data_IF_203437614742
#
_entry.id   IF_203437614742
#
_cell.length_a   1.000
_cell.length_b   1.000
_cell.length_c   1.000
_cell.angle_alpha   90.00
_cell.angle_beta   90.00
_cell.angle_gamma   90.00
#
_symmetry.space_group_name_H-M   'P 1'
#
loop_
_entity.id
_entity.type
_entity.pdbx_description
1 polymer ?
#
# COMPACT_ATOMS: atom_id res chain seq x y z
N UNK A 1 -29.12 23.02 42.42
CA UNK A 1 -28.64 23.85 42.08
C UNK A 1 -27.22 23.64 42.43
N UNK A 2 -26.64 23.88 41.06
CA UNK A 2 -25.09 23.23 41.23
C UNK A 2 -23.49 24.50 40.81
N UNK A 3 -22.96 24.19 42.04
CA UNK A 3 -21.80 24.82 41.34
C UNK A 3 -20.67 24.78 40.06
N UNK A 4 -20.06 25.79 39.60
CA UNK A 4 -19.66 25.76 38.30
C UNK A 4 -18.40 24.10 38.01
N UNK A 5 -18.18 23.67 39.19
CA UNK A 5 -17.61 22.25 38.65
C UNK A 5 -18.28 21.20 39.02
N UNK A 6 -19.40 21.34 39.42
CA UNK A 6 -20.52 19.86 39.26
C UNK A 6 -21.15 20.16 38.40
N UNK A 7 -21.63 21.33 37.50
CA UNK A 7 -21.99 21.87 36.49
C UNK A 7 -21.22 21.10 35.35
N UNK A 8 -19.80 21.38 34.98
CA UNK A 8 -18.77 20.69 34.24
C UNK A 8 -18.52 19.51 34.58
N UNK A 9 -18.71 18.91 35.74
CA UNK A 9 -18.52 17.26 35.94
C UNK A 9 -20.51 16.72 34.93
N UNK A 10 -21.47 17.44 35.29
CA UNK A 10 -22.17 16.66 34.71
C UNK A 10 -22.30 16.87 33.21
N UNK A 11 -22.06 18.08 32.78
CA UNK A 11 -22.11 18.22 31.38
C UNK A 11 -20.90 16.89 30.24
N UNK A 12 -19.82 16.69 31.23
CA UNK A 12 -18.67 16.09 31.10
C UNK A 12 -17.46 17.23 30.36
N UNK A 13 -17.39 18.38 30.26
CA UNK A 13 -16.51 19.54 30.59
C UNK A 13 -15.79 20.07 30.93
N UNK A 14 -14.93 20.33 31.29
CA UNK A 14 -14.39 21.16 31.96
C UNK A 14 -14.39 22.59 32.61
N UNK A 15 -14.42 23.12 33.65
CA UNK A 15 -14.43 24.47 34.38
C UNK A 15 -13.64 25.30 33.61
N UNK A 16 -12.46 24.40 32.94
CA UNK A 16 -12.09 26.03 31.58
C UNK A 16 -13.19 26.41 30.64
N UNK A 17 -13.35 25.00 30.14
CA UNK A 17 -14.80 25.34 29.35
C UNK A 17 -16.40 25.87 29.00
N UNK A 18 -16.36 26.47 30.47
CA UNK A 18 -17.49 26.29 31.19
C UNK A 18 -17.19 28.02 31.15
N UNK A 19 -16.05 27.88 31.41
CA UNK A 19 -15.98 29.89 31.30
C UNK A 19 -15.30 30.48 29.97
N UNK A 20 -14.75 29.31 29.41
CA UNK A 20 -14.65 29.99 28.07
C UNK A 20 -16.10 30.44 27.26
N UNK A 21 -17.36 29.02 27.18
CA UNK A 21 -18.50 29.57 27.15
C UNK A 21 -19.34 30.93 27.52
N UNK A 22 -19.06 30.93 28.78
CA UNK A 22 -19.18 32.41 29.93
C UNK A 22 -18.34 33.36 28.47
N UNK A 23 -17.46 33.22 28.43
CA UNK A 23 -16.71 34.36 27.61
C UNK A 23 -17.05 34.29 26.20
N UNK A 24 -17.64 33.18 25.50
CA UNK A 24 -18.55 33.03 24.85
C UNK A 24 -19.69 34.18 24.52
N UNK A 25 -20.36 34.34 25.23
CA UNK A 25 -21.44 34.26 25.68
C UNK A 25 -22.85 33.13 24.91
N UNK A 26 -22.23 32.25 24.89
CA UNK A 26 -22.72 30.96 24.76
C UNK A 26 -22.99 30.44 25.84
N UNK A 27 -22.92 30.53 27.40
CA UNK A 27 -23.91 30.12 28.27
C UNK A 27 -23.78 31.23 29.08
N UNK A 28 -25.18 31.36 29.43
CA UNK A 28 -25.34 33.23 30.46
C UNK A 28 -24.85 32.50 31.52
N UNK A 29 -24.11 33.51 31.85
CA UNK A 29 -23.57 33.96 34.01
C UNK A 29 -24.68 34.19 34.60
N UNK A 30 -25.15 33.17 35.55
CA UNK A 30 -26.29 33.33 36.40
C UNK A 30 -25.83 34.36 37.51
N UNK A 31 -26.33 34.95 38.45
CA UNK A 31 -26.33 36.15 39.80
C UNK A 31 -25.49 34.89 40.55
N UNK A 32 -24.47 35.73 41.53
CA UNK A 32 -23.83 35.13 42.79
C UNK A 32 -25.06 35.46 43.60
N UNK A 33 -25.34 33.74 44.22
CA UNK A 33 -25.87 33.61 45.58
C UNK A 33 -25.79 34.57 46.46
N UNK A 34 -26.47 34.19 47.87
CA UNK A 34 -26.31 35.23 48.83
C UNK A 34 -24.34 34.80 49.61
N UNK A 35 -24.23 34.00 49.25
CA UNK A 35 -23.03 33.34 49.65
C UNK A 35 -21.63 33.91 48.92
N UNK A 36 -22.06 34.65 47.81
CA UNK A 36 -20.69 34.81 46.60
C UNK A 36 -20.51 33.92 45.52
N UNK A 37 -21.86 32.68 45.38
CA UNK A 37 -21.06 31.94 44.54
C UNK A 37 -21.99 31.61 43.48
N UNK A 38 -21.94 31.08 42.07
CA UNK A 38 -22.45 31.18 40.86
C UNK A 38 -23.46 29.59 41.63
N UNK A 39 -24.55 29.98 40.61
CA UNK A 39 -25.50 28.59 41.39
C UNK A 39 -26.06 28.31 39.94
N UNK A 40 -26.24 27.60 39.18
CA UNK A 40 -27.01 26.73 37.84
C UNK A 40 -28.05 25.54 38.22
N UNK A 41 -28.68 25.61 37.19
CA UNK A 41 -29.51 24.68 37.32
C UNK A 41 -29.69 23.52 36.47
N UNK A 42 -30.72 23.05 36.53
CA UNK A 42 -30.72 21.46 35.40
C UNK A 42 -30.62 22.20 34.08
N UNK A 43 -31.37 23.58 33.64
CA UNK A 43 -31.33 24.20 31.89
C UNK A 43 -30.04 24.45 31.79
N UNK A 44 -29.34 24.90 32.32
CA UNK A 44 -27.56 24.92 32.25
C UNK A 44 -27.16 23.79 31.76
N UNK A 45 -27.27 22.34 32.14
CA UNK A 45 -26.71 21.13 32.26
C UNK A 45 -27.06 20.52 31.13
N UNK A 46 -28.20 21.06 30.47
CA UNK A 46 -28.87 20.76 28.77
C UNK A 46 -27.96 21.73 27.86
N UNK A 47 -28.14 22.75 28.15
CA UNK A 47 -27.48 23.96 27.03
C UNK A 47 -26.31 23.29 27.08
N UNK A 48 -25.27 23.08 28.21
CA UNK A 48 -23.87 22.61 27.63
C UNK A 48 -23.56 21.41 27.29
N UNK A 49 -24.70 20.75 27.26
CA UNK A 49 -24.98 19.07 26.69
C UNK A 49 -24.73 19.48 24.96
N UNK A 50 -25.83 20.56 24.87
CA UNK A 50 -26.23 20.83 23.45
C UNK A 50 -24.88 21.47 22.62
N UNK A 51 -24.33 22.57 23.54
CA UNK A 51 -23.04 23.47 23.04
C UNK A 51 -21.74 22.24 22.77
N UNK A 52 -21.76 21.46 23.69
CA UNK A 52 -20.83 20.83 23.74
C UNK A 52 -20.68 19.43 22.54
N UNK A 53 -21.97 19.06 22.12
CA UNK A 53 -22.33 17.89 21.51
C UNK A 53 -21.89 18.54 19.67
N UNK A 54 -22.44 20.10 19.77
CA UNK A 54 -22.45 20.78 18.07
C UNK A 54 -20.60 20.85 18.05
N UNK A 55 -20.23 21.15 19.08
CA UNK A 55 -18.62 21.37 19.22
C UNK A 55 -17.78 20.15 19.03
N UNK A 56 -17.84 19.27 19.05
CA UNK A 56 -17.55 17.47 19.42
C UNK A 56 -18.04 17.35 17.93
N UNK A 57 -18.65 17.39 17.42
CA UNK A 57 -19.18 17.36 16.02
C UNK A 57 -18.66 18.40 15.20
N UNK A 58 -17.59 19.52 15.43
CA UNK A 58 -17.22 19.79 14.20
C UNK A 58 -17.53 21.36 14.16
N UNK A 59 -18.74 21.35 14.48
CA UNK A 59 -19.29 22.95 14.62
C UNK A 59 -18.38 24.11 15.27
N UNK A 60 -17.93 25.28 14.46
CA UNK A 60 -17.93 26.67 14.90
C UNK A 60 -18.69 27.17 15.72
N UNK A 61 -18.06 27.84 16.83
CA UNK A 61 -18.77 28.44 18.11
C UNK A 61 -19.21 29.41 18.08
N UNK A 62 -19.26 29.92 17.62
CA UNK A 62 -19.50 31.79 16.91
C UNK A 62 -21.39 30.48 15.90
N UNK A 63 -21.08 29.63 15.26
CA UNK A 63 -22.46 29.37 14.74
C UNK A 63 -23.36 28.49 15.57
N UNK A 64 -22.42 28.05 16.95
CA UNK A 64 -23.30 27.08 18.10
C UNK A 64 -24.37 28.07 18.65
N UNK A 65 -23.45 29.37 18.69
CA UNK A 65 -24.71 30.83 18.75
C UNK A 65 -25.47 30.78 18.57
N UNK A 66 -26.11 30.71 17.59
CA UNK A 66 -26.78 30.70 16.23
C UNK A 66 -27.86 30.09 16.26
N UNK A 67 -27.12 28.53 16.31
CA UNK A 67 -28.42 27.38 16.21
C UNK A 67 -28.64 27.53 17.89
N UNK A 68 -28.35 27.96 18.96
CA UNK A 68 -29.05 27.49 19.89
C UNK A 68 -29.90 29.28 20.40
N UNK A 69 -29.79 30.27 19.42
CA UNK A 69 -30.68 31.41 19.69
C UNK A 69 -32.24 30.70 18.32
N UNK A 70 -32.34 29.98 17.58
CA UNK A 70 -32.50 29.24 16.34
C UNK A 70 -34.32 28.72 16.95
N UNK A 71 -35.33 29.11 16.06
CA UNK A 71 -36.41 28.13 16.60
C UNK A 71 -36.02 27.20 16.45
N UNK A 72 -37.57 26.07 16.51
CA UNK A 72 -37.22 24.16 16.72
C UNK A 72 -36.77 23.60 14.97
N UNK A 73 -37.79 24.50 13.99
CA UNK A 73 -38.03 24.14 13.13
C UNK A 73 -36.03 24.39 11.91
N UNK A 74 -35.31 25.73 12.12
CA UNK A 74 -34.60 26.38 11.80
C UNK A 74 -33.16 25.43 12.56
N UNK A 75 -33.17 24.82 13.80
CA UNK A 75 -32.23 24.21 14.39
C UNK A 75 -32.53 22.88 14.05
N UNK A 76 -33.62 22.11 13.82
CA UNK A 76 -33.81 20.72 13.13
C UNK A 76 -33.23 20.76 11.57
N UNK A 77 -33.03 21.70 10.93
CA UNK A 77 -32.53 21.73 10.12
C UNK A 77 -30.92 21.60 9.57
N UNK A 78 -30.79 22.85 10.88
CA UNK A 78 -29.20 22.40 10.47
C UNK A 78 -28.59 21.02 11.59
N UNK A 79 -29.33 20.81 12.02
CA UNK A 79 -28.93 19.46 12.74
C UNK A 79 -29.30 18.06 11.20
N UNK A 80 -29.90 18.27 10.26
CA UNK A 80 -29.68 17.51 9.34
C UNK A 80 -28.79 17.66 8.68
N UNK A 81 -28.52 18.89 8.47
CA UNK A 81 -26.86 19.43 7.56
C UNK A 81 -25.88 18.90 8.08
N UNK A 82 -25.66 18.88 9.52
CA UNK A 82 -24.55 18.60 10.12
C UNK A 82 -24.35 17.30 9.87
N UNK A 83 -25.30 16.48 9.81
CA UNK A 83 -25.71 14.75 10.07
C UNK A 83 -25.13 14.33 8.84
N UNK A 84 -25.48 15.45 7.54
CA UNK A 84 -25.58 14.55 6.68
C UNK A 84 -23.77 14.58 5.63
N UNK A 85 -23.88 15.82 6.69
CA UNK A 85 -21.79 16.32 6.31
C UNK A 85 -20.72 14.81 7.22
N UNK A 86 -21.03 14.81 8.48
CA UNK A 86 -20.94 13.57 9.25
C UNK A 86 -20.96 12.54 8.03
N UNK A 87 -21.70 12.38 7.71
CA UNK A 87 -22.19 10.93 7.12
C UNK A 87 -21.38 11.03 5.77
N UNK A 88 -20.99 12.37 5.24
CA UNK A 88 -20.03 12.52 4.07
C UNK A 88 -18.63 11.99 4.18
N UNK A 89 -18.29 12.60 5.27
CA UNK A 89 -17.12 12.32 5.95
C UNK A 89 -16.64 11.38 6.49
N UNK A 90 -17.70 10.10 6.93
CA UNK A 90 -17.38 8.78 7.52
C UNK A 90 -17.42 7.74 6.05
N UNK A 91 -17.89 8.32 5.14
CA UNK A 91 -18.07 7.69 3.37
C UNK A 91 -16.81 7.27 2.91
N UNK A 92 -16.32 9.41 3.02
CA UNK A 92 -14.67 9.48 2.68
C UNK A 92 -13.70 8.90 3.60
N UNK A 93 -13.40 9.07 4.76
CA UNK A 93 -12.48 7.73 5.65
C UNK A 93 -12.64 6.45 5.47
N UNK A 94 -13.93 5.67 5.44
CA UNK A 94 -14.08 4.68 4.73
C UNK A 94 -13.18 3.90 3.30
N UNK A 95 -13.90 5.01 2.64
CA UNK A 95 -12.98 4.55 1.21
C UNK A 95 -11.37 5.11 1.45
N UNK A 96 -10.97 5.76 1.89
CA UNK A 96 -9.51 5.94 2.63
C UNK A 96 -8.98 4.71 3.79
N UNK A 97 -9.66 4.09 4.24
CA UNK A 97 -9.39 3.19 4.95
C UNK A 97 -9.58 1.84 4.35
N UNK A 98 -10.69 1.68 3.38
CA UNK A 98 -10.11 0.64 2.03
C UNK A 98 -9.24 0.88 1.45
N UNK A 99 -8.83 1.90 0.61
CA UNK A 99 -7.47 1.84 -0.31
C UNK A 99 -6.36 1.30 0.64
N UNK A 100 -6.16 1.73 1.97
CA UNK A 100 -4.71 1.72 2.90
C UNK A 100 -5.10 0.24 3.13
N UNK A 101 -5.80 -0.46 3.20
CA UNK A 101 -6.27 -1.99 4.00
C UNK A 101 -5.87 -2.54 2.02
N UNK A 102 -6.27 -2.02 0.96
CA UNK A 102 -5.47 -2.86 -0.35
C UNK A 102 -4.17 -2.59 -0.46
N UNK A 103 -3.74 -1.65 -0.09
CA UNK A 103 -1.88 -1.55 0.19
C UNK A 103 -1.28 -2.37 0.89
N UNK A 104 -1.98 -2.54 2.37
CA UNK A 104 -1.79 -3.10 3.06
C UNK A 104 -1.74 -4.65 2.88
N UNK A 105 -2.74 -5.30 2.04
CA UNK A 105 -2.98 -6.83 2.06
C UNK A 105 -2.42 -7.46 0.51
N UNK A 106 -1.37 -6.43 0.04
CA UNK A 106 -0.48 -6.49 -0.97
C UNK A 106 -1.19 -6.60 -2.42
N UNK A 107 -2.25 -6.86 -2.51
CA UNK A 107 -2.55 -8.34 -3.40
C UNK A 107 -4.04 -7.54 -4.14
N UNK A 108 -4.34 -5.95 -4.08
CA UNK A 108 -5.78 -5.55 -4.74
C UNK A 108 -5.53 -4.42 -4.99
N UNK A 109 -4.60 -3.39 -5.35
CA UNK A 109 -4.62 -1.97 -6.06
C UNK A 109 -3.49 -2.05 -7.00
N UNK A 110 -2.42 -2.96 -7.50
CA UNK A 110 -1.60 -2.49 -8.35
C UNK A 110 -1.57 -3.61 -9.29
N UNK A 111 -2.24 -4.74 -9.65
CA UNK A 111 -2.06 -5.99 -10.03
C UNK A 111 -3.58 -6.29 -10.35
N UNK A 112 -3.74 -6.84 -11.94
CA UNK A 112 -5.40 -7.31 -12.53
C UNK A 112 -5.15 -8.81 -11.49
N UNK A 113 -6.32 -9.47 -11.37
CA UNK A 113 -6.73 -10.41 -10.58
C UNK A 113 -5.85 -11.79 -11.49
N UNK A 114 -5.30 -11.88 -12.65
CA UNK A 114 -4.67 -12.93 -13.66
C UNK A 114 -3.40 -12.92 -13.04
N UNK A 115 -2.58 -11.30 -12.38
CA UNK A 115 -1.63 -11.71 -11.94
C UNK A 115 -1.45 -12.37 -10.32
N UNK A 116 -2.64 -11.78 -9.81
CA UNK A 116 -2.54 -12.60 -8.44
C UNK A 116 -2.68 -14.02 -8.67
N UNK A 117 -3.61 -14.76 -9.49
CA UNK A 117 -3.71 -15.39 -9.43
C UNK A 117 -2.32 -16.27 -10.05
N UNK A 118 -1.47 -15.72 -11.16
CA UNK A 118 -0.07 -16.69 -11.40
C UNK A 118 0.98 -16.07 -10.32
N UNK A 119 1.16 -15.49 -9.12
CA UNK A 119 2.20 -15.31 -8.35
C UNK A 119 1.64 -16.09 -7.02
N UNK A 120 0.04 -16.53 -6.73
CA UNK A 120 -0.36 -17.28 -5.70
C UNK A 120 -0.08 -18.88 -6.64
N UNK A 121 0.11 -19.11 -7.71
CA UNK A 121 0.33 -20.65 -8.48
C UNK A 121 1.98 -21.02 -8.19
N UNK A 122 2.74 -19.93 -8.12
CA UNK A 122 4.24 -19.95 -7.98
C UNK A 122 4.36 -20.08 -6.79
N UNK A 123 3.94 -19.40 -5.62
CA UNK A 123 4.05 -19.99 -4.17
C UNK A 123 3.18 -21.49 -4.08
N UNK A 124 2.53 -21.85 -4.68
CA UNK A 124 1.73 -23.30 -4.20
C UNK A 124 2.19 -24.28 -5.18
N UNK A 125 3.20 -23.65 -6.37
CA UNK A 125 4.82 -24.38 -6.85
C UNK A 125 5.79 -24.46 -5.54
N UNK A 126 6.12 -23.63 -4.57
CA UNK A 126 7.31 -23.97 -3.67
C UNK A 126 7.92 -22.93 -4.11
N UNK A 127 7.99 -21.97 -4.77
CA UNK A 127 8.79 -20.86 -5.17
C UNK A 127 9.14 -19.86 -4.30
N UNK A 128 10.41 -19.61 -3.99
CA UNK A 128 10.98 -18.80 -2.98
C UNK A 128 9.98 -17.60 -2.76
N UNK A 129 9.23 -17.18 -1.54
CA UNK A 129 8.56 -15.80 -1.62
C UNK A 129 9.42 -14.41 -2.22
N UNK A 130 10.84 -14.66 -1.88
CA UNK A 130 11.30 -13.47 -1.87
C UNK A 130 11.30 -12.87 -3.81
N UNK A 131 11.64 -14.47 -4.70
CA UNK A 131 11.30 -14.54 -5.86
C UNK A 131 9.88 -13.92 -6.21
N UNK A 132 9.18 -14.19 -5.57
CA UNK A 132 7.85 -14.08 -5.97
C UNK A 132 7.46 -12.14 -5.57
N UNK A 133 7.82 -12.11 -4.25
CA UNK A 133 7.90 -10.19 -4.03
C UNK A 133 8.92 -9.95 -5.97
N UNK A 134 9.70 -9.98 -5.87
CA UNK A 134 10.33 -9.46 -7.71
C UNK A 134 9.36 -9.49 -8.75
N UNK A 135 8.81 -10.80 -9.15
CA UNK A 135 8.02 -11.28 -9.49
C UNK A 135 6.90 -9.96 -9.82
N UNK A 136 6.38 -9.78 -8.57
CA UNK A 136 5.15 -9.13 -8.04
C UNK A 136 5.31 -7.65 -8.52
N UNK A 137 6.37 -7.09 -8.01
CA UNK A 137 7.02 -5.59 -8.12
C UNK A 137 7.28 -5.46 -9.78
N UNK A 138 7.98 -6.40 -10.42
CA UNK A 138 7.81 -6.30 -12.26
C UNK A 138 6.78 -5.81 -12.48
N UNK A 139 5.65 -7.21 -11.91
CA UNK A 139 4.43 -6.78 -12.86
C UNK A 139 3.70 -5.22 -12.49
N UNK A 140 3.86 -4.87 -11.72
CA UNK A 140 2.76 -3.67 -10.83
C UNK A 140 3.27 -2.50 -12.00
N UNK A 141 4.37 -2.22 -12.33
CA UNK A 141 4.94 -0.78 -13.46
C UNK A 141 4.12 -1.45 -14.82
N UNK A 142 4.21 -2.65 -14.85
CA UNK A 142 3.78 -3.25 -16.35
C UNK A 142 2.48 -3.36 -16.59
N UNK A 143 1.45 -3.75 -15.64
CA UNK A 143 0.10 -3.74 -15.74
C UNK A 143 -0.25 -1.90 -15.62
N UNK A 144 0.55 -1.44 -14.66
CA UNK A 144 -0.01 0.28 -14.74
C UNK A 144 0.41 0.80 -16.18
N UNK A 145 1.30 0.71 -17.23
CA UNK A 145 1.55 0.81 -18.38
C UNK A 145 0.74 0.63 -19.04
N UNK A 146 0.53 -0.70 -19.13
CA UNK A 146 0.11 -1.51 -20.81
C UNK A 146 -0.75 -2.60 -19.97
N UNK A 147 -2.29 -2.01 -19.59
CA UNK A 147 -3.50 -3.05 -19.25
C UNK A 147 -3.89 -3.75 -19.78
N UNK A 148 -4.04 -3.41 -21.00
CA UNK A 148 -4.34 -4.62 -22.18
C UNK A 148 -3.65 -5.46 -22.40
N UNK A 149 -2.18 -5.65 -22.26
CA UNK A 149 -2.05 -6.35 -22.82
C UNK A 149 -1.55 -7.54 -21.51
N UNK A 150 -1.81 -7.36 -20.49
CA UNK A 150 -1.78 -8.15 -19.29
C UNK A 150 -2.40 -9.15 -19.57
N UNK A 151 -3.45 -9.82 -20.13
CA UNK A 151 -3.96 -10.98 -20.60
C UNK A 151 -3.19 -11.85 -21.09
N UNK A 152 -2.62 -11.42 -22.14
CA UNK A 152 -1.28 -12.19 -23.46
C UNK A 152 -0.89 -12.49 -22.66
N UNK A 153 0.32 -11.54 -21.87
CA UNK A 153 1.13 -11.95 -20.68
C UNK A 153 1.12 -13.39 -20.23
N UNK A 154 -0.14 -12.51 -19.53
CA UNK A 154 -0.39 -14.17 -18.12
C UNK A 154 -0.47 -15.31 -18.77
N UNK A 155 -1.62 -15.52 -20.16
CA UNK A 155 -1.81 -16.67 -20.51
C UNK A 155 -0.21 -17.34 -21.10
N UNK A 156 0.79 -16.26 -21.62
CA UNK A 156 1.76 -17.41 -21.83
C UNK A 156 2.86 -17.48 -20.59
N UNK A 157 2.20 -16.74 -19.22
CA UNK A 157 3.42 -17.09 -18.12
C UNK A 157 2.56 -18.53 -17.68
N UNK A 158 1.36 -18.86 -17.59
CA UNK A 158 0.07 -19.89 -17.48
C UNK A 158 1.16 -20.98 -18.24
N UNK A 159 1.68 -20.78 -19.49
CA UNK A 159 2.13 -22.14 -20.21
C UNK A 159 3.35 -22.51 -19.61
N UNK A 160 4.32 -21.24 -19.50
CA UNK A 160 5.79 -21.55 -18.94
C UNK A 160 5.35 -22.17 -17.54
N UNK A 161 4.41 -21.81 -16.75
CA UNK A 161 4.37 -22.38 -15.19
C UNK A 161 4.37 -24.06 -15.32
N UNK A 162 3.15 -24.58 -16.36
CA UNK A 162 2.86 -25.61 -16.77
C UNK A 162 3.74 -26.27 -16.78
N UNK A 163 5.36 -25.97 -17.65
CA UNK A 163 6.41 -26.69 -18.10
C UNK A 163 7.35 -26.89 -16.64
N UNK A 164 7.56 -28.05 -16.10
CA UNK A 164 8.42 -28.28 -15.67
C UNK A 164 10.29 -27.85 -15.30
N UNK A 165 10.43 -27.86 -16.27
CA UNK A 165 11.74 -27.29 -16.65
C UNK A 165 11.66 -25.83 -15.90
N UNK A 166 10.51 -25.23 -16.34
CA UNK A 166 10.62 -23.88 -15.89
C UNK A 166 10.50 -23.60 -14.24
N UNK A 167 9.93 -24.52 -13.71
CA UNK A 167 9.63 -24.43 -12.51
C UNK A 167 10.95 -25.05 -11.83
N UNK A 168 11.33 -26.00 -12.24
CA UNK A 168 12.56 -26.13 -12.12
C UNK A 168 13.65 -25.24 -12.28
N UNK A 169 13.81 -24.13 -12.94
CA UNK A 169 14.69 -23.51 -12.84
C UNK A 169 14.39 -22.05 -11.67
N UNK A 170 13.01 -21.82 -11.68
CA UNK A 170 12.54 -21.14 -10.37
C UNK A 170 13.04 -21.84 -8.76
N UNK A 171 13.10 -22.88 -8.69
CA UNK A 171 13.56 -23.48 -7.57
C UNK A 171 14.88 -23.38 -7.29
N UNK A 172 15.64 -24.01 -8.67
CA UNK A 172 17.19 -23.80 -8.57
C UNK A 172 17.83 -22.10 -8.01
N UNK A 173 16.80 -20.69 -9.05
CA UNK A 173 17.14 -20.13 -8.39
C UNK A 173 17.02 -19.49 -7.00
N UNK A 174 15.74 -20.04 -6.36
CA UNK A 174 15.42 -19.79 -5.17
C UNK A 174 17.18 -20.20 -4.05
N UNK A 175 17.54 -21.66 -4.39
CA UNK A 175 18.59 -22.26 -3.95
C UNK A 175 19.89 -21.41 -3.92
N UNK A 176 19.79 -20.81 -5.30
CA UNK A 176 21.13 -19.76 -5.41
C UNK A 176 21.09 -18.71 -4.33
N UNK A 177 20.27 -17.97 -4.53
CA UNK A 177 19.89 -16.95 -3.44
C UNK A 177 20.14 -17.22 -1.69
N UNK A 178 19.66 -18.61 -1.59
CA UNK A 178 20.08 -18.44 -0.13
C UNK A 178 21.94 -18.89 0.21
N UNK A 179 22.66 -18.34 -0.93
CA UNK A 179 23.95 -18.67 -0.81
C UNK A 179 24.70 -17.40 -0.56
N UNK A 180 26.01 -17.20 0.17
CA UNK A 180 27.20 -15.75 -0.10
C UNK A 180 27.77 -15.88 -1.41
N UNK A 181 28.37 -14.85 -1.69
CA UNK A 181 28.81 -14.42 -3.41
C UNK A 181 30.37 -15.80 -3.08
N UNK A 182 30.49 -16.30 -1.93
CA UNK A 182 31.81 -16.57 -2.07
C UNK A 182 31.52 -18.51 -1.71
N UNK A 183 30.42 -18.72 -1.50
CA UNK A 183 30.05 -20.36 -1.68
C UNK A 183 30.36 -20.79 -3.30
N UNK A 184 31.14 -21.89 -3.20
CA UNK A 184 31.41 -22.63 -4.64
C UNK A 184 30.15 -23.21 -5.28
N UNK A 185 29.23 -23.67 -4.36
CA UNK A 185 27.83 -24.00 -4.96
C UNK A 185 26.91 -22.87 -5.92
N UNK A 186 27.11 -22.03 -5.55
CA UNK A 186 26.69 -20.82 -6.54
C UNK A 186 26.90 -20.89 -7.99
N UNK A 187 28.27 -21.36 -8.24
CA UNK A 187 29.11 -21.08 -9.53
C UNK A 187 27.89 -22.71 -9.85
N UNK A 188 28.02 -23.62 -9.41
CA UNK A 188 27.39 -25.24 -10.08
C UNK A 188 26.15 -24.39 -10.22
N UNK A 189 25.48 -23.58 -9.41
CA UNK A 189 23.86 -23.75 -9.47
C UNK A 189 23.46 -22.55 -10.62
N UNK A 190 24.50 -22.06 -11.09
CA UNK A 190 24.45 -20.61 -12.40
C UNK A 190 25.11 -21.82 -13.42
N UNK A 191 25.66 -22.37 -13.13
CA UNK A 191 25.68 -23.34 -14.46
C UNK A 191 24.63 -24.09 -14.70
N UNK A 192 23.70 -24.83 -13.83
CA UNK A 192 22.17 -25.49 -13.61
C UNK A 192 21.50 -24.29 -14.81
N UNK A 193 21.60 -23.04 -13.97
CA UNK A 193 20.46 -22.45 -14.74
C UNK A 193 20.47 -21.97 -15.97
N UNK A 194 22.31 -22.00 -16.73
CA UNK A 194 22.59 -21.38 -17.91
C UNK A 194 22.14 -22.43 -18.51
N UNK A 195 22.38 -24.12 -18.24
CA UNK A 195 21.78 -24.74 -18.75
C UNK A 195 20.30 -25.10 -19.21
N UNK A 196 19.71 -24.99 -18.29
CA UNK A 196 18.18 -24.71 -18.28
C UNK A 196 17.71 -23.71 -19.26
N UNK A 197 18.53 -22.51 -19.44
CA UNK A 197 18.08 -21.49 -19.84
C UNK A 197 18.42 -21.89 -21.54
N UNK A 198 19.02 -22.23 -21.74
CA UNK A 198 20.04 -22.53 -22.72
C UNK A 198 18.73 -23.89 -23.47
N UNK A 199 18.82 -24.86 -22.49
CA UNK A 199 17.67 -25.52 -23.34
C UNK A 199 16.29 -25.27 -23.70
N UNK A 200 15.68 -24.21 -22.83
CA UNK A 200 14.84 -23.95 -23.01
C UNK A 200 14.59 -22.83 -23.90
N UNK A 201 15.67 -22.04 -24.31
CA UNK A 201 15.61 -21.55 -25.68
C UNK A 201 15.82 -22.41 -27.12
N UNK A 202 16.43 -23.17 -26.73
CA UNK A 202 16.50 -24.59 -27.81
C UNK A 202 15.34 -24.62 -28.24
N UNK A 203 15.32 -25.31 -27.46
CA UNK A 203 13.38 -26.35 -27.47
C UNK A 203 12.15 -25.14 -27.95
N UNK A 204 12.03 -23.91 -27.14
CA UNK A 204 10.86 -23.40 -27.61
C UNK A 204 11.46 -22.11 -27.95
N UNK A 205 12.38 -21.69 -28.71
CA UNK A 205 12.84 -20.42 -29.13
C UNK A 205 13.49 -19.36 -27.99
N UNK A 206 14.51 -18.49 -28.34
CA UNK A 206 14.57 -17.43 -27.61
C UNK A 206 14.08 -16.19 -26.92
N UNK A 207 12.38 -15.91 -27.78
CA UNK A 207 11.70 -15.47 -26.73
C UNK A 207 10.89 -15.40 -26.29
N UNK A 208 11.00 -17.28 -25.95
CA UNK A 208 10.86 -18.18 -24.68
C UNK A 208 10.85 -17.38 -23.29
N UNK A 209 12.01 -17.02 -23.24
CA UNK A 209 12.92 -16.29 -22.23
C UNK A 209 12.98 -14.86 -21.96
N UNK A 210 13.06 -14.49 -23.62
CA UNK A 210 12.14 -12.76 -23.53
C UNK A 210 10.92 -12.66 -23.49
N UNK A 211 10.19 -12.40 -22.28
CA UNK A 211 8.45 -12.85 -22.26
C UNK A 211 7.81 -11.51 -22.44
N UNK A 212 8.62 -10.43 -22.23
CA UNK A 212 7.77 -8.98 -21.98
C UNK A 212 8.03 -8.02 -23.29
N UNK A 213 9.33 -8.13 -23.83
CA UNK A 213 9.08 -7.09 -24.98
C UNK A 213 9.38 -5.93 -24.43
N UNK A 214 10.53 -5.60 -23.66
CA UNK A 214 10.40 -4.18 -23.06
C UNK A 214 11.41 -3.74 -23.59
N UNK A 215 11.20 -2.11 -23.29
CA UNK A 215 11.98 -1.53 -23.73
C UNK A 215 13.25 -1.32 -22.99
N UNK A 216 14.56 -1.43 -23.62
CA UNK A 216 15.59 -1.50 -22.96
C UNK A 216 16.21 -0.55 -21.42
N UNK A 217 15.61 0.77 -21.33
CA UNK A 217 16.16 1.46 -20.38
C UNK A 217 15.09 0.99 -19.22
N UNK A 218 13.85 0.46 -19.66
CA UNK A 218 12.47 -0.15 -18.40
C UNK A 218 13.30 -1.28 -17.66
N UNK A 219 13.28 -2.36 -18.88
CA UNK A 219 14.34 -3.83 -18.12
C UNK A 219 15.69 -3.56 -17.16
N UNK A 220 16.68 -2.48 -17.61
CA UNK A 220 17.38 -1.82 -16.67
C UNK A 220 16.96 -1.04 -15.59
N UNK A 221 15.79 -0.75 -15.24
CA UNK A 221 15.22 -0.13 -14.07
C UNK A 221 14.52 -1.48 -13.09
N UNK A 222 13.80 -2.07 -13.53
CA UNK A 222 13.65 -2.99 -13.17
C UNK A 222 14.61 -3.91 -12.95
N UNK A 223 15.72 -4.29 -13.73
CA UNK A 223 17.21 -5.43 -13.02
C UNK A 223 17.48 -4.37 -11.86
N UNK A 224 17.74 -3.52 -11.73
CA UNK A 224 17.90 -2.17 -11.18
C UNK A 224 17.09 -2.67 -9.63
N UNK A 225 16.20 -2.73 -9.64
CA UNK A 225 15.39 -2.91 -7.92
C UNK A 225 15.60 -4.28 -7.89
N UNK A 226 15.47 -5.33 -8.84
CA UNK A 226 15.60 -6.55 -8.11
C UNK A 226 17.12 -6.66 -7.65
N UNK A 227 18.26 -5.72 -7.86
CA UNK A 227 19.24 -6.28 -7.52
C UNK A 227 19.15 -5.50 -6.17
N UNK A 228 18.89 -4.39 -5.51
CA UNK A 228 18.23 -4.04 -4.29
C UNK A 228 17.33 -4.42 -3.74
N UNK A 229 17.05 -5.61 -3.93
CA UNK A 229 16.18 -6.49 -3.26
C UNK A 229 16.73 -7.85 -3.06
N UNK A 230 17.62 -8.10 -3.46
CA UNK A 230 17.74 -9.53 -3.71
C UNK A 230 19.58 -9.15 -3.89
N UNK A 231 20.57 -9.24 -3.02
CA UNK A 231 22.02 -8.54 -3.29
C UNK A 231 22.72 -10.12 -3.95
N UNK A 232 22.55 -11.36 -3.34
CA UNK A 232 23.16 -12.28 -4.47
C UNK A 232 22.80 -12.01 -5.73
N UNK A 233 21.57 -11.57 -6.51
CA UNK A 233 21.21 -11.44 -7.77
C UNK A 233 22.55 -11.15 -8.90
N UNK A 234 23.14 -9.89 -8.27
CA UNK A 234 24.17 -9.00 -9.17
C UNK A 234 25.23 -10.25 -9.34
N UNK A 235 25.52 -11.15 -8.45
CA UNK A 235 26.76 -12.37 -8.35
C UNK A 235 26.17 -13.13 -9.39
N UNK A 236 25.25 -13.77 -9.13
CA UNK A 236 24.57 -14.51 -9.83
C UNK A 236 24.21 -14.11 -11.40
N UNK A 237 24.27 -12.94 -12.02
CA UNK A 237 23.80 -12.35 -13.35
C UNK A 237 25.73 -12.20 -14.02
N UNK A 238 26.20 -11.98 -12.85
CA UNK A 238 27.93 -11.95 -13.35
C UNK A 238 28.25 -13.22 -13.81
N UNK A 239 28.28 -14.33 -12.93
CA UNK A 239 28.23 -15.81 -13.64
C UNK A 239 27.61 -16.58 -14.54
N UNK A 240 26.52 -15.65 -14.49
CA UNK A 240 25.06 -16.15 -16.33
C UNK A 240 26.13 -15.77 -17.86
N UNK A 241 26.45 -14.72 -17.38
CA UNK A 241 27.34 -13.71 -18.36
C UNK A 241 28.25 -14.38 -18.73
N UNK A 242 29.25 -15.14 -18.09
CA UNK A 242 30.17 -15.39 -18.21
C UNK A 242 29.83 -17.02 -19.16
N UNK A 243 28.88 -17.60 -18.60
CA UNK A 243 28.13 -18.72 -19.35
C UNK A 243 27.02 -18.34 -20.55
N UNK A 244 27.17 -16.65 -21.33
CA UNK A 244 26.15 -16.29 -22.34
C UNK A 244 25.13 -16.03 -22.02
N UNK A 245 24.91 -15.66 -21.04
CA UNK A 245 23.49 -14.94 -20.62
C UNK A 245 23.61 -14.06 -19.60
N UNK A 246 22.68 -12.92 -19.84
CA UNK A 246 22.67 -11.62 -19.40
C UNK A 246 21.30 -11.33 -18.89
N UNK A 247 21.11 -10.23 -17.91
CA UNK A 247 19.53 -9.38 -17.78
C UNK A 247 19.03 -10.14 -16.61
N UNK A 248 18.12 -9.68 -15.66
CA UNK A 248 17.20 -10.08 -15.01
C UNK A 248 16.29 -10.32 -15.02
N UNK A 249 15.24 -9.01 -16.12
CA UNK A 249 13.72 -9.09 -16.14
C UNK A 249 13.81 -9.47 -17.93
N UNK A 250 15.23 -9.47 -18.64
CA UNK A 250 15.20 -9.68 -19.96
C UNK A 250 16.26 -10.25 -20.29
N UNK A 251 15.96 -11.88 -20.38
CA UNK A 251 17.69 -12.58 -20.41
C UNK A 251 18.04 -12.83 -21.98
N UNK A 252 19.08 -11.85 -22.53
CA UNK A 252 19.64 -12.34 -23.54
C UNK A 252 20.82 -12.97 -23.42
N UNK A 253 21.00 -13.24 -25.30
CA UNK A 253 22.60 -14.26 -24.96
C UNK A 253 23.47 -13.20 -25.68
N UNK A 254 24.60 -13.51 -24.58
CA UNK A 254 25.64 -12.31 -25.05
C UNK A 254 26.62 -13.13 -25.83
N UNK A 255 27.23 -12.76 -26.63
CA UNK A 255 27.91 -13.23 -28.00
C UNK A 255 29.39 -13.03 -27.31
N UNK A 256 30.22 -13.99 -27.05
CA UNK A 256 31.49 -13.85 -26.62
C UNK A 256 32.15 -13.41 -27.84
N UNK A 257 32.68 -12.27 -26.77
CA UNK A 257 33.60 -11.17 -27.49
C UNK A 257 34.67 -11.75 -28.08
N UNK A 258 34.76 -11.63 -29.64
CA UNK A 258 36.21 -12.13 -29.89
C UNK A 258 37.38 -11.44 -29.43
N UNK A 259 37.84 -11.94 -28.15
CA UNK A 259 39.14 -12.08 -27.73
C UNK A 259 40.57 -11.63 -28.56
N UNK A 260 41.03 -10.48 -29.10
CA UNK A 260 42.09 -10.17 -29.38
C UNK A 260 43.07 -11.06 -29.55
N UNK A 261 42.73 -11.18 -31.22
CA UNK A 261 44.31 -12.13 -32.16
C UNK A 261 45.10 -10.95 -32.40
N UNK A 262 45.82 -10.75 -31.66
CA UNK A 262 47.51 -10.13 -31.91
C UNK A 262 47.61 -11.16 -32.78
N UNK A 263 47.93 -10.12 -34.11
CA UNK A 263 49.37 -11.07 -35.32
C UNK A 263 49.87 -9.91 -35.62
N UNK A 264 51.41 -10.15 -35.51
CA UNK A 264 52.38 -8.76 -35.74
C UNK A 264 51.90 -8.62 -37.30
#
# INVERSE_FOLDING_TARGET
MLTIGELASYAGVTVRAVRHYHAKGLLPEPERDHSGYRRYGAGAVVELVKIRTLAEAGVPLARVRELLQADEEEFAAAVADIDKRLRGEIRARQRHRERIARLAAGDSLALPQEVVEYLDRLRALGVDERIVQVERDGWIPLAARSPERVPEWMERKREQIANPQFIDFYLTLSRALDRTDADPQLVELADKLAACITQMANDQGEFYVDDTGLEPPFAELLDTHVFDTLPPARRLIELLTKRGWTGWTQLERVNPTRGAAGTR
#
